data_IF_011638117927
#
_entry.id   IF_011638117927
#
_cell.length_a   1.000
_cell.length_b   1.000
_cell.length_c   1.000
_cell.angle_alpha   90.00
_cell.angle_beta   90.00
_cell.angle_gamma   90.00
#
_symmetry.space_group_name_H-M   'P 1'
#
loop_
_entity.id
_entity.type
_entity.pdbx_description
1 polymer ?
#
# COMPACT_ATOMS: atom_id res chain seq x y z
N UNK A 1 8.57 5.71 -18.24
CA UNK A 1 8.59 5.71 -16.51
C UNK A 1 8.82 4.37 -15.95
N UNK A 2 9.17 4.36 -14.69
CA UNK A 2 10.20 3.24 -13.94
C UNK A 2 9.89 1.74 -14.25
N UNK A 3 8.76 1.60 -14.51
CA UNK A 3 8.47 0.21 -15.49
C UNK A 3 9.25 -0.61 -16.53
N UNK A 4 9.72 0.51 -17.36
CA UNK A 4 10.17 0.29 -18.87
C UNK A 4 11.21 -0.90 -18.78
N UNK A 5 12.28 -1.28 -17.43
CA UNK A 5 12.69 -2.08 -17.72
C UNK A 5 13.01 -2.79 -17.11
N UNK A 6 11.78 -4.06 -16.78
CA UNK A 6 11.11 -5.18 -16.23
C UNK A 6 10.78 -6.11 -17.20
N UNK A 7 11.11 -7.08 -17.13
CA UNK A 7 10.77 -8.61 -18.24
C UNK A 7 9.93 -8.76 -18.27
N UNK A 8 8.53 -9.82 -18.66
CA UNK A 8 7.21 -9.81 -18.23
C UNK A 8 7.08 -10.70 -17.21
N UNK A 9 8.35 -11.50 -16.92
CA UNK A 9 8.31 -12.84 -16.04
C UNK A 9 8.59 -12.14 -14.87
N UNK A 10 9.48 -10.70 -14.40
CA UNK A 10 9.99 -10.03 -13.34
C UNK A 10 8.51 -9.41 -12.77
N UNK A 11 7.73 -8.45 -13.76
CA UNK A 11 6.87 -7.97 -13.63
C UNK A 11 5.50 -8.91 -13.01
N UNK A 12 4.92 -10.41 -13.59
CA UNK A 12 4.16 -10.94 -12.61
C UNK A 12 4.67 -11.56 -11.34
N UNK A 13 5.76 -11.80 -11.47
CA UNK A 13 6.25 -12.06 -10.15
C UNK A 13 5.82 -10.97 -8.90
N UNK A 14 6.87 -9.48 -9.30
CA UNK A 14 6.64 -8.47 -8.73
C UNK A 14 5.00 -8.55 -8.43
N UNK A 15 4.11 -8.77 -9.15
CA UNK A 15 2.48 -8.06 -9.24
C UNK A 15 2.14 -9.31 -8.16
N UNK A 16 2.39 -10.79 -7.91
CA UNK A 16 2.17 -11.31 -7.35
C UNK A 16 2.28 -11.44 -6.09
N UNK A 17 3.75 -10.90 -5.36
CA UNK A 17 4.14 -10.67 -4.44
C UNK A 17 3.28 -9.70 -3.55
N UNK A 18 3.31 -8.23 -4.68
CA UNK A 18 2.80 -6.90 -3.78
C UNK A 18 1.38 -6.74 -3.64
N UNK A 19 0.89 -7.94 -4.34
CA UNK A 19 -0.77 -8.14 -4.10
C UNK A 19 -0.82 -9.28 -2.93
N UNK A 20 -0.10 -9.83 -2.54
CA UNK A 20 -0.14 -10.50 -0.87
C UNK A 20 0.42 -9.69 -0.01
N UNK A 21 1.02 -8.96 -0.01
CA UNK A 21 1.76 -8.01 0.77
C UNK A 21 0.55 -6.95 0.77
N UNK A 22 -0.43 -6.16 -0.10
CA UNK A 22 -1.43 -5.49 -0.04
C UNK A 22 -2.15 -5.85 0.89
N UNK A 23 -2.71 -7.71 0.73
CA UNK A 23 -3.88 -7.78 1.23
C UNK A 23 -3.81 -7.83 2.92
N UNK A 24 -2.37 -9.05 3.19
CA UNK A 24 -2.17 -8.69 4.08
C UNK A 24 -1.94 -7.62 5.19
N UNK A 25 -1.33 -6.28 4.23
CA UNK A 25 -1.60 -5.12 5.46
C UNK A 25 -3.19 -4.91 5.25
N UNK A 26 -3.85 -4.82 4.12
CA UNK A 26 -5.72 -4.50 4.90
C UNK A 26 -5.75 -5.40 5.49
N UNK A 27 -5.28 -6.64 5.76
CA UNK A 27 -6.46 -7.21 7.56
C UNK A 27 -5.59 -6.91 8.17
N UNK A 28 -4.47 -5.82 8.36
CA UNK A 28 -3.73 -5.54 9.81
C UNK A 28 -4.17 -4.43 10.01
N UNK A 29 -5.32 -3.29 8.68
CA UNK A 29 -5.91 -1.98 9.08
C UNK A 29 -7.12 -2.05 10.22
N UNK A 30 -6.71 -1.00 11.34
CA UNK A 30 -8.13 -0.79 11.74
C UNK A 30 -9.53 -1.11 11.13
N UNK A 31 -10.79 -1.78 11.87
CA UNK A 31 -11.46 -1.60 11.03
C UNK A 31 -12.60 -0.80 12.23
N UNK A 32 -12.28 -0.20 13.34
CA UNK A 32 -12.44 0.84 13.93
C UNK A 32 -11.79 2.48 14.13
N UNK A 33 -12.34 3.16 14.31
CA UNK A 33 -11.72 4.53 14.30
C UNK A 33 -11.33 4.75 15.89
N UNK A 34 -10.15 4.88 15.94
CA UNK A 34 -9.29 5.16 16.78
C UNK A 34 -10.04 6.52 17.97
N UNK A 35 -10.43 7.22 17.00
CA UNK A 35 -11.13 8.61 17.74
C UNK A 35 -12.16 8.70 18.27
N UNK A 36 -13.12 8.45 17.31
CA UNK A 36 -15.07 8.08 17.80
C UNK A 36 -15.09 6.89 18.06
N UNK A 37 -15.02 5.57 17.60
CA UNK A 37 -15.25 4.40 17.32
C UNK A 37 -16.22 3.74 16.23
N UNK A 38 -16.46 4.73 15.55
CA UNK A 38 -16.71 4.33 13.93
C UNK A 38 -15.96 3.54 13.11
N UNK A 39 -16.65 3.42 11.95
CA UNK A 39 -16.33 2.21 11.39
C UNK A 39 -15.42 2.72 10.18
N UNK A 40 -14.23 2.03 10.17
CA UNK A 40 -12.90 2.43 9.32
C UNK A 40 -13.53 1.77 7.63
N UNK A 41 -12.99 2.25 6.76
CA UNK A 41 -12.94 2.03 5.58
C UNK A 41 -12.12 2.13 4.70
N UNK A 42 -11.29 1.07 3.42
CA UNK A 42 -10.39 1.35 2.62
C UNK A 42 -10.87 2.88 1.94
N UNK A 43 -9.92 3.82 1.71
CA UNK A 43 -10.39 4.99 0.67
C UNK A 43 -8.99 5.17 -0.17
N UNK A 44 -7.91 4.64 0.02
CA UNK A 44 -6.85 5.02 -1.31
C UNK A 44 -5.72 3.94 -0.70
N UNK A 45 -5.08 3.73 -1.90
CA UNK A 45 -3.47 2.85 -2.28
C UNK A 45 -3.24 3.66 -2.93
N UNK A 46 -1.83 4.71 -2.70
CA UNK A 46 -0.54 5.32 -3.52
C UNK A 46 0.48 4.91 -3.01
N UNK A 47 1.25 4.66 -4.48
CA UNK A 47 2.58 4.53 -4.85
C UNK A 47 3.31 5.74 -4.44
N UNK A 48 4.19 5.78 -3.60
CA UNK A 48 5.34 6.33 -2.91
C UNK A 48 7.13 6.07 -3.27
N UNK A 49 7.27 6.77 -3.82
CA UNK A 49 8.11 6.78 -5.15
C UNK A 49 9.74 6.92 -4.19
N UNK A 50 9.60 8.13 -2.95
CA UNK A 50 10.95 8.60 -2.49
C UNK A 50 10.43 8.73 -0.84
N UNK A 51 11.41 8.90 0.00
CA UNK A 51 12.96 8.41 -0.10
C UNK A 51 13.23 6.82 -0.32
N UNK A 52 11.90 5.86 -0.37
CA UNK A 52 11.75 4.40 -0.56
C UNK A 52 10.65 3.98 -1.11
N UNK A 53 10.72 3.46 -1.97
CA UNK A 53 9.46 3.05 -2.97
C UNK A 53 8.69 2.06 -2.36
N UNK A 54 7.19 2.30 -1.74
CA UNK A 54 6.45 1.17 -1.73
C UNK A 54 5.30 1.98 -1.83
N UNK A 55 4.11 0.92 -1.19
CA UNK A 55 2.68 1.76 -0.94
C UNK A 55 2.07 2.20 0.26
N UNK A 56 1.41 2.92 0.21
CA UNK A 56 0.95 3.17 1.51
C UNK A 56 -0.91 3.12 0.98
N UNK A 57 -1.33 2.61 2.59
CA UNK A 57 -3.12 2.21 2.65
C UNK A 57 -3.30 3.16 3.45
N UNK A 58 -4.64 4.46 2.90
CA UNK A 58 -5.17 4.99 3.50
C UNK A 58 -7.08 4.97 4.01
N UNK A 59 -7.17 4.10 5.50
CA UNK A 59 -8.29 4.32 5.32
C UNK A 59 -9.13 4.98 5.97
N UNK A 60 -10.03 5.45 5.83
CA UNK A 60 -10.57 6.72 6.79
C UNK A 60 -12.08 6.28 7.21
N UNK A 61 -12.81 7.15 8.13
CA UNK A 61 -13.59 7.24 9.11
C UNK A 61 -15.09 7.79 8.71
N UNK A 62 -15.60 6.50 8.44
CA UNK A 62 -16.95 6.99 7.52
C UNK A 62 -17.70 8.10 8.55
N UNK A 63 -17.76 8.10 9.81
CA UNK A 63 -18.70 9.19 10.85
C UNK A 63 -18.11 10.37 10.97
N UNK A 64 -16.82 10.54 11.06
CA UNK A 64 -15.65 11.38 11.37
C UNK A 64 -14.77 12.11 10.40
N UNK A 65 -14.37 11.01 9.27
CA UNK A 65 -13.69 11.41 8.44
C UNK A 65 -11.94 11.25 9.69
N UNK A 66 -11.80 10.96 9.94
CA UNK A 66 -10.35 10.47 10.85
C UNK A 66 -9.62 9.58 9.54
N UNK A 67 -8.53 9.65 9.50
CA UNK A 67 -7.48 9.02 8.94
C UNK A 67 -6.50 8.28 9.28
N UNK A 68 -6.74 6.72 9.10
CA UNK A 68 -5.50 6.45 9.21
C UNK A 68 -4.34 5.68 7.98
N UNK A 69 -3.34 5.97 8.20
CA UNK A 69 -2.23 5.64 6.75
C UNK A 69 -1.16 4.82 7.77
N UNK A 70 -1.39 3.19 6.70
CA UNK A 70 0.15 2.71 6.44
C UNK A 70 1.07 2.42 5.55
N UNK A 71 2.16 2.73 5.73
CA UNK A 71 3.11 2.89 4.30
C UNK A 71 3.88 1.25 4.82
N UNK A 72 4.39 0.75 3.57
CA UNK A 72 5.05 -0.29 3.70
C UNK A 72 6.10 -0.55 2.35
N UNK A 73 7.55 -0.77 2.32
CA UNK A 73 8.09 -0.51 1.12
C UNK A 73 8.15 -1.66 0.19
N UNK A 74 8.10 -1.79 -0.85
CA UNK A 74 8.46 -2.96 -1.77
C UNK A 74 9.74 -3.23 -1.51
N UNK A 75 9.33 -4.95 -1.97
CA UNK A 75 11.09 -5.55 -1.39
C UNK A 75 11.84 -5.41 -2.29
N UNK A 76 13.14 -5.41 -1.37
CA UNK A 76 14.19 -4.62 -1.99
C UNK A 76 14.48 -4.70 -3.44
N UNK A 77 14.49 -6.08 -3.65
CA UNK A 77 15.01 -6.92 -5.16
C UNK A 77 13.96 -6.26 -6.23
N UNK A 78 12.55 -5.46 -5.93
CA UNK A 78 11.90 -4.85 -6.65
C UNK A 78 11.88 -3.26 -6.79
N UNK A 79 12.41 -2.68 -5.35
CA UNK A 79 12.97 -1.27 -5.28
C UNK A 79 13.79 -0.49 -6.29
N UNK A 80 14.51 -1.03 -7.03
CA UNK A 80 15.75 -0.99 -8.15
C UNK A 80 14.20 -0.29 -8.89
N UNK A 81 13.60 -0.65 -9.67
CA UNK A 81 12.50 -0.82 -10.73
C UNK A 81 11.78 0.87 -10.25
N UNK A 82 11.98 1.53 -9.16
CA UNK A 82 11.10 2.84 -8.42
C UNK A 82 11.87 3.87 -8.37
N UNK A 83 13.14 3.97 -8.42
CA UNK A 83 14.09 4.86 -8.70
C UNK A 83 14.31 6.05 -9.45
#
# INVERSE_FOLDING_TARGET
MAWENMTPEECEAFLQIASQVVENEHRQMTKVCPRCGGRMSFKLQELVGEPVPGDRLTYECEACGEKVQRFFPFPENYAKYFK
#
